data_IF_051053211626
#
_entry.id   IF_051053211626
#
_cell.length_a   1.000
_cell.length_b   1.000
_cell.length_c   1.000
_cell.angle_alpha   90.00
_cell.angle_beta   90.00
_cell.angle_gamma   90.00
#
_symmetry.space_group_name_H-M   'P 1'
#
loop_
_entity.id
_entity.type
_entity.pdbx_description
1 polymer ?
#
# COMPACT_ATOMS: atom_id res chain seq x y z
N UNK A 1 -14.09 -30.04 -31.00
CA UNK A 1 -12.60 -29.93 -30.61
C UNK A 1 -11.93 -28.47 -30.74
N UNK A 2 -12.35 -27.18 -29.69
CA UNK A 2 -11.33 -26.38 -29.51
C UNK A 2 -10.20 -25.92 -28.74
N UNK A 3 -9.07 -25.78 -29.51
CA UNK A 3 -8.00 -25.69 -28.53
C UNK A 3 -8.15 -23.91 -27.47
N UNK A 4 -7.90 -24.60 -25.89
CA UNK A 4 -7.91 -23.90 -24.68
C UNK A 4 -6.12 -23.57 -24.65
N UNK A 5 -5.28 -22.98 -25.84
CA UNK A 5 -4.28 -22.72 -25.36
C UNK A 5 -3.91 -21.03 -25.56
N UNK A 6 -4.75 -20.21 -24.19
CA UNK A 6 -4.10 -18.86 -23.90
C UNK A 6 -2.63 -19.23 -23.27
N UNK A 7 -1.99 -18.45 -24.16
CA UNK A 7 -0.74 -18.61 -23.23
C UNK A 7 -0.57 -17.28 -22.38
N UNK A 8 0.27 -17.86 -21.30
CA UNK A 8 0.29 -17.22 -19.88
C UNK A 8 0.90 -15.42 -20.33
N UNK A 9 1.58 -15.81 -21.32
CA UNK A 9 1.53 -13.88 -22.17
C UNK A 9 0.49 -13.82 -22.69
N UNK A 10 -0.65 -13.77 -22.92
CA UNK A 10 -1.73 -13.23 -23.26
C UNK A 10 -2.66 -12.73 -22.28
N UNK A 11 -2.98 -13.76 -20.79
CA UNK A 11 -3.40 -13.43 -19.97
C UNK A 11 -2.57 -12.13 -19.13
N UNK A 12 -1.19 -12.08 -19.00
CA UNK A 12 -0.40 -11.26 -18.65
C UNK A 12 -1.06 -9.62 -19.20
N UNK A 13 -0.85 -9.97 -20.33
CA UNK A 13 -1.22 -8.64 -21.90
C UNK A 13 -2.57 -8.32 -21.10
N UNK A 14 -3.71 -9.19 -20.67
CA UNK A 14 -4.81 -8.11 -20.56
C UNK A 14 -5.21 -7.57 -18.35
N UNK A 15 -4.06 -8.49 -18.14
CA UNK A 15 -3.81 -7.90 -17.13
C UNK A 15 -2.71 -6.65 -16.36
N UNK A 16 -1.82 -6.40 -17.45
CA UNK A 16 -0.88 -5.88 -17.16
C UNK A 16 -0.13 -4.78 -18.40
N UNK A 17 -1.21 -4.70 -19.60
CA UNK A 17 -0.81 -4.31 -20.51
C UNK A 17 0.30 -3.98 -20.58
N UNK A 18 0.47 -3.10 -22.32
CA UNK A 18 2.22 -3.34 -22.64
C UNK A 18 2.78 -1.79 -21.77
N UNK A 19 4.09 -2.54 -21.89
CA UNK A 19 5.66 -1.20 -21.27
C UNK A 19 4.81 -0.56 -20.31
N UNK A 20 6.08 -0.51 -19.58
CA UNK A 20 6.11 -0.25 -17.98
C UNK A 20 6.20 1.69 -17.93
N UNK A 21 6.08 2.09 -19.51
CA UNK A 21 6.04 3.22 -19.46
C UNK A 21 4.62 4.23 -19.58
N UNK A 22 4.20 3.11 -20.01
CA UNK A 22 2.26 3.59 -20.38
C UNK A 22 1.56 4.01 -19.12
N UNK A 23 1.58 2.70 -18.76
CA UNK A 23 0.66 2.81 -16.79
C UNK A 23 1.45 4.13 -16.15
N UNK A 24 1.97 4.45 -16.44
CA UNK A 24 2.47 6.15 -15.93
C UNK A 24 2.11 7.02 -16.53
N UNK A 25 0.89 7.35 -17.62
CA UNK A 25 0.11 8.55 -17.95
C UNK A 25 -1.19 8.47 -16.85
N UNK A 26 -0.53 9.57 -16.34
CA UNK A 26 -1.47 10.78 -15.57
C UNK A 26 -2.45 10.12 -14.78
N UNK A 27 -1.89 9.66 -13.57
CA UNK A 27 -2.98 9.35 -12.49
C UNK A 27 -3.45 11.08 -12.44
N UNK A 28 -5.11 10.59 -12.54
CA UNK A 28 -5.96 11.54 -12.67
C UNK A 28 -5.90 12.10 -11.07
N UNK A 29 -5.41 11.77 -10.06
CA UNK A 29 -5.36 12.34 -8.94
C UNK A 29 -4.14 13.05 -8.04
N UNK A 30 -2.85 13.30 -9.43
CA UNK A 30 -2.19 14.27 -8.89
C UNK A 30 -1.99 15.00 -9.94
N UNK A 31 -2.15 16.32 -9.02
CA UNK A 31 -2.12 17.58 -10.06
C UNK A 31 -0.47 17.87 -9.95
N UNK A 32 0.35 17.91 -10.78
CA UNK A 32 1.37 18.44 -11.30
C UNK A 32 1.94 19.76 -10.88
N UNK A 33 1.34 20.60 -9.95
CA UNK A 33 1.09 21.58 -9.17
C UNK A 33 1.76 21.18 -7.73
N UNK A 34 2.99 20.64 -7.99
CA UNK A 34 3.69 20.45 -6.39
C UNK A 34 4.80 21.60 -5.95
N UNK A 35 4.27 23.07 -5.96
CA UNK A 35 4.84 24.25 -5.49
C UNK A 35 4.35 25.00 -4.93
N UNK A 36 2.36 25.34 -4.61
CA UNK A 36 2.14 25.84 -3.82
C UNK A 36 1.86 25.52 -2.29
N UNK A 37 3.53 26.25 -1.89
CA UNK A 37 3.78 26.19 -0.52
C UNK A 37 2.53 27.15 0.01
N UNK A 38 1.52 26.40 0.46
CA UNK A 38 0.51 27.00 1.52
C UNK A 38 1.18 27.42 2.69
N UNK A 39 1.77 29.07 2.96
CA UNK A 39 2.59 29.13 3.75
C UNK A 39 0.94 30.13 4.82
N UNK A 40 1.52 29.40 5.79
CA UNK A 40 0.06 30.32 7.11
C UNK A 40 0.49 31.53 6.76
N UNK A 41 -0.34 32.78 7.36
CA UNK A 41 0.15 33.80 7.77
C UNK A 41 0.95 34.23 8.02
N UNK A 42 1.36 33.30 9.10
CA UNK A 42 2.53 33.07 9.68
C UNK A 42 4.01 32.79 9.11
N UNK A 43 3.84 32.41 7.85
CA UNK A 43 4.84 31.74 7.42
C UNK A 43 5.79 30.60 7.77
N UNK A 44 4.89 29.64 8.30
CA UNK A 44 5.30 28.06 9.09
C UNK A 44 4.74 27.35 7.71
N UNK A 45 5.43 26.56 7.39
CA UNK A 45 5.49 25.49 6.91
C UNK A 45 4.48 24.56 7.38
N UNK A 46 2.70 24.32 6.69
CA UNK A 46 2.22 23.67 7.20
C UNK A 46 2.36 22.18 6.92
N UNK A 47 2.44 21.19 8.06
CA UNK A 47 2.12 20.27 7.86
C UNK A 47 0.90 19.51 7.44
N UNK A 48 1.59 18.78 6.29
CA UNK A 48 0.52 17.58 5.69
C UNK A 48 -0.45 17.14 6.79
N UNK A 49 -1.87 17.87 6.18
CA UNK A 49 -3.49 17.18 7.22
C UNK A 49 -3.70 16.10 7.09
N UNK A 50 -4.30 15.40 8.25
CA UNK A 50 -4.80 14.32 8.01
C UNK A 50 -5.29 13.42 6.49
N UNK A 51 -6.20 14.53 6.15
CA UNK A 51 -6.65 14.24 4.85
C UNK A 51 -5.70 14.13 3.57
N UNK A 52 -4.81 15.10 3.57
CA UNK A 52 -3.61 14.77 2.55
C UNK A 52 -3.29 13.77 2.18
N UNK A 53 -3.23 13.41 0.65
CA UNK A 53 -3.33 12.21 0.12
C UNK A 53 -1.77 12.11 0.54
N UNK A 54 -1.61 10.80 0.40
CA UNK A 54 -0.08 10.32 0.69
C UNK A 54 1.45 10.74 -0.17
N UNK A 55 2.42 11.03 0.24
CA UNK A 55 3.29 11.34 -0.80
C UNK A 55 3.57 10.08 -1.54
N UNK A 56 4.40 10.22 -3.02
CA UNK A 56 4.78 8.78 -3.33
C UNK A 56 6.03 8.44 -2.59
N UNK A 57 6.49 8.91 -1.58
CA UNK A 57 7.64 7.78 -0.55
C UNK A 57 6.39 7.26 -0.15
N UNK A 58 5.29 7.98 0.72
CA UNK A 58 4.61 6.72 1.57
C UNK A 58 3.77 5.79 0.67
N UNK A 59 3.27 5.93 -0.05
CA UNK A 59 2.93 5.31 -1.18
C UNK A 59 3.86 3.62 -1.48
N UNK A 60 5.35 4.56 -1.81
CA UNK A 60 5.83 3.05 -2.01
C UNK A 60 6.41 2.67 -0.98
N UNK A 61 6.55 3.06 0.54
CA UNK A 61 6.63 2.18 1.83
C UNK A 61 5.60 1.87 1.77
N UNK A 62 4.54 2.06 1.95
CA UNK A 62 3.42 0.92 1.93
C UNK A 62 2.96 -0.22 1.28
N UNK A 63 3.48 0.09 -0.13
CA UNK A 63 3.76 -0.93 -1.05
C UNK A 63 4.94 -2.28 -0.58
N UNK A 64 5.78 -1.68 0.23
CA UNK A 64 6.99 -2.71 0.39
C UNK A 64 6.36 -3.60 1.66
N UNK A 65 5.69 -2.54 2.25
CA UNK A 65 5.55 -2.83 3.81
C UNK A 65 4.09 -3.92 3.32
N UNK A 66 3.37 -3.94 2.20
CA UNK A 66 2.43 -5.07 2.06
C UNK A 66 2.72 -6.13 1.65
N UNK A 67 3.69 -5.87 0.45
CA UNK A 67 4.13 -7.20 0.08
C UNK A 67 5.05 -7.85 0.95
N UNK A 68 5.34 -7.21 1.97
CA UNK A 68 6.30 -8.34 2.97
C UNK A 68 5.11 -8.98 4.03
N UNK A 69 4.59 -8.19 3.97
CA UNK A 69 2.94 -9.00 5.17
C UNK A 69 2.34 -10.44 3.88
N UNK A 70 2.27 -9.85 2.86
CA UNK A 70 1.64 -11.19 2.11
C UNK A 70 2.48 -12.61 2.13
N UNK A 71 3.96 -11.96 1.16
CA UNK A 71 4.47 -13.01 1.42
C UNK A 71 5.37 -14.12 3.33
N UNK A 72 4.78 -13.15 4.20
CA UNK A 72 4.58 -13.73 5.23
C UNK A 72 5.92 -13.42 6.04
N UNK A 73 6.50 -12.30 5.81
CA UNK A 73 8.07 -12.20 6.64
C UNK A 73 7.47 -11.00 7.58
N UNK A 74 8.10 -11.03 9.02
CA UNK A 74 7.60 -10.58 9.99
C UNK A 74 6.52 -10.14 9.87
N UNK A 75 5.07 -11.01 9.80
CA UNK A 75 3.88 -10.51 9.64
C UNK A 75 3.58 -9.60 10.89
N UNK A 76 3.11 -10.12 12.65
CA UNK A 76 3.21 -9.15 13.25
C UNK A 76 3.79 -7.89 13.53
N UNK A 77 5.14 -7.90 12.84
CA UNK A 77 5.90 -6.48 12.68
C UNK A 77 4.91 -5.63 11.49
N UNK A 78 4.98 -6.16 10.41
CA UNK A 78 4.32 -5.26 9.43
C UNK A 78 3.05 -5.15 9.39
N UNK A 79 2.02 -6.15 10.23
CA UNK A 79 0.85 -5.35 10.30
C UNK A 79 0.75 -4.50 11.29
N UNK A 80 1.41 -4.32 12.14
CA UNK A 80 1.68 -2.67 13.17
C UNK A 80 2.25 -1.76 12.29
N UNK A 81 2.60 -1.85 11.49
CA UNK A 81 2.77 -1.13 10.17
C UNK A 81 1.66 -0.45 9.18
N UNK A 82 1.55 -1.23 8.72
CA UNK A 82 0.53 -1.32 7.90
C UNK A 82 -1.30 -0.71 8.82
N UNK A 83 -1.10 -0.82 10.17
CA UNK A 83 -2.27 -0.30 10.56
C UNK A 83 -1.71 1.50 11.25
N UNK A 84 -0.47 1.93 11.06
CA UNK A 84 -0.23 3.05 11.17
C UNK A 84 -0.05 3.66 9.94
N UNK A 85 0.32 3.29 8.78
CA UNK A 85 -0.07 3.65 7.98
C UNK A 85 -1.18 4.08 7.02
N UNK A 86 -2.65 2.75 7.34
CA UNK A 86 -3.79 2.97 6.71
C UNK A 86 -4.42 3.76 7.29
N UNK A 87 -4.34 4.02 8.69
CA UNK A 87 -5.30 5.22 9.40
C UNK A 87 -6.74 4.58 10.02
N UNK A 88 -5.98 3.06 10.20
CA UNK A 88 -7.23 2.41 10.85
C UNK A 88 -7.96 3.13 12.33
N UNK A 89 -9.29 2.74 12.36
CA UNK A 89 -9.82 3.04 13.50
C UNK A 89 -9.18 2.50 14.70
N UNK A 90 -9.05 2.70 15.92
CA UNK A 90 -8.43 2.33 16.86
C UNK A 90 -9.15 0.61 17.44
N UNK A 91 -10.56 0.80 17.31
CA UNK A 91 -11.22 -0.36 17.08
C UNK A 91 -10.65 -1.91 16.33
N UNK A 92 -10.52 -0.70 14.85
CA UNK A 92 -10.25 -1.50 13.51
C UNK A 92 -8.39 -2.33 13.70
N UNK A 93 -7.71 -1.36 14.48
CA UNK A 93 -6.12 -1.21 14.83
C UNK A 93 -6.44 -3.00 15.67
N UNK A 94 -7.18 -2.83 16.38
CA UNK A 94 -6.61 -3.80 18.15
C UNK A 94 -7.43 -4.91 17.28
N UNK A 95 -8.30 -5.43 16.66
CA UNK A 95 -9.44 -6.15 16.05
C UNK A 95 -7.88 -7.08 15.08
N UNK A 96 -6.94 -6.20 14.00
CA UNK A 96 -6.14 -6.69 13.05
C UNK A 96 -5.25 -6.75 13.60
N UNK A 97 -4.63 -6.47 14.48
CA UNK A 97 -3.24 -6.77 16.09
C UNK A 97 -3.14 -8.02 16.51
N UNK A 98 -4.48 -8.41 16.98
CA UNK A 98 -5.39 -9.63 18.16
C UNK A 98 -5.13 -10.72 17.13
N UNK A 99 -5.76 -11.04 15.93
CA UNK A 99 -5.63 -11.71 15.10
C UNK A 99 -4.62 -12.37 14.45
N UNK A 100 -3.81 -11.43 14.17
CA UNK A 100 -2.29 -11.76 13.75
C UNK A 100 -1.45 -12.22 15.08
N UNK A 101 -1.54 -12.05 16.45
CA UNK A 101 -1.18 -12.38 17.44
C UNK A 101 -1.18 -13.73 17.65
N UNK A 102 -2.64 -14.11 17.40
CA UNK A 102 -3.30 -15.29 17.24
C UNK A 102 -2.55 -16.55 16.75
N UNK A 103 -2.37 -15.93 15.48
CA UNK A 103 -2.01 -16.85 14.45
C UNK A 103 -0.23 -16.76 14.45
N UNK A 104 0.37 -15.76 14.93
CA UNK A 104 1.49 -16.02 15.40
C UNK A 104 2.26 -17.04 16.58
N UNK A 105 1.35 -16.75 17.94
CA UNK A 105 1.31 -18.12 18.80
C UNK A 105 0.68 -19.65 18.15
N UNK A 106 0.09 -19.78 17.42
CA UNK A 106 -0.12 -20.96 16.53
C UNK A 106 0.66 -21.19 15.69
N UNK A 107 1.51 -20.56 14.95
CA UNK A 107 2.60 -21.07 14.30
C UNK A 107 3.68 -21.52 15.44
N UNK A 108 4.11 -20.79 16.60
CA UNK A 108 5.27 -21.10 17.48
C UNK A 108 4.79 -22.42 17.84
N UNK A 109 3.69 -22.92 18.29
CA UNK A 109 3.39 -24.30 18.39
C UNK A 109 3.48 -25.36 17.51
N UNK A 110 3.84 -25.49 16.28
CA UNK A 110 4.33 -26.50 15.41
C UNK A 110 5.51 -26.34 15.10
N UNK A 111 6.52 -26.02 15.62
CA UNK A 111 7.73 -26.56 15.72
C UNK A 111 8.00 -27.47 16.73
#
# INVERSE_FOLDING_TARGET
>A
MASVNSSFSEVNQRFFGDSPQSFYGKNAYYNDNMEERSFSSDGAPLSPSKDSPPSAAEFEYLRNALFQYMVGRERLQMSKVLVALARFTSIQSQKILAKEQERDKNKSWLG
#
